data_IF_960235661334
#
_entry.id   IF_960235661334
#
_cell.length_a   1.000
_cell.length_b   1.000
_cell.length_c   1.000
_cell.angle_alpha   90.00
_cell.angle_beta   90.00
_cell.angle_gamma   90.00
#
_symmetry.space_group_name_H-M   'P 1'
#
loop_
_entity.id
_entity.type
_entity.pdbx_description
1 polymer ?
#
# COMPACT_ATOMS: atom_id res chain seq x y z
N UNK A 1 -14.62 8.03 -1.27
CA UNK A 1 -13.23 8.60 -0.98
C UNK A 1 -12.21 9.59 -1.92
N UNK A 2 -11.85 10.42 -2.00
CA UNK A 2 -10.41 10.95 -2.52
C UNK A 2 -9.27 11.04 -1.71
N UNK A 3 -8.30 10.40 -1.90
CA UNK A 3 -6.87 10.46 -1.34
C UNK A 3 -5.64 11.54 -1.84
N UNK A 4 -5.41 12.74 -1.17
CA UNK A 4 -4.65 13.93 -1.79
C UNK A 4 -2.99 12.77 -1.41
N UNK A 5 -2.22 12.82 -2.50
CA UNK A 5 -0.50 12.51 -2.03
C UNK A 5 0.20 13.91 -1.83
N UNK A 6 0.47 13.46 -0.44
CA UNK A 6 1.71 14.84 -0.58
C UNK A 6 2.51 13.98 0.54
N UNK A 7 3.01 12.44 0.00
CA UNK A 7 3.65 11.92 0.61
C UNK A 7 5.03 10.97 -0.86
N UNK A 8 4.98 11.15 -1.69
CA UNK A 8 5.58 11.14 -2.98
C UNK A 8 7.19 11.52 -3.10
N UNK A 9 7.94 11.32 -3.07
CA UNK A 9 9.56 11.61 -3.17
C UNK A 9 10.36 11.70 -4.05
N UNK A 10 9.39 11.43 -5.29
CA UNK A 10 10.49 11.51 -6.87
C UNK A 10 10.90 12.53 -7.42
N UNK A 11 11.78 12.52 -8.15
CA UNK A 11 11.93 13.94 -9.09
C UNK A 11 11.07 14.78 -9.85
N UNK A 12 10.34 13.68 -11.01
CA UNK A 12 8.84 14.17 -11.49
C UNK A 12 8.20 14.80 -10.21
N UNK A 13 7.53 14.64 -9.55
CA UNK A 13 7.28 15.13 -8.20
C UNK A 13 7.69 17.00 -7.78
N UNK A 14 8.47 16.83 -7.60
CA UNK A 14 9.58 18.37 -7.09
C UNK A 14 9.25 19.10 -8.59
N UNK A 15 9.49 18.71 -9.52
CA UNK A 15 9.28 19.28 -10.95
C UNK A 15 7.81 20.27 -11.19
N UNK A 16 6.47 19.54 -10.65
CA UNK A 16 5.38 19.89 -10.87
C UNK A 16 4.81 20.38 -9.58
N UNK A 17 5.37 20.13 -8.17
CA UNK A 17 4.96 20.53 -7.22
C UNK A 17 3.86 20.00 -6.97
N UNK A 18 3.83 18.69 -6.98
CA UNK A 18 2.99 17.58 -6.04
C UNK A 18 4.07 16.90 -4.88
N UNK A 19 3.19 15.88 -4.26
CA UNK A 19 4.04 15.32 -3.52
C UNK A 19 4.28 15.57 -2.32
N UNK A 20 5.51 14.84 -1.41
CA UNK A 20 6.10 15.62 -0.47
C UNK A 20 6.74 16.78 -0.50
N UNK A 21 7.08 17.37 -1.23
CA UNK A 21 7.59 18.92 -1.57
C UNK A 21 6.56 19.38 -0.91
N UNK A 22 4.90 19.79 -1.08
CA UNK A 22 3.78 20.34 -0.45
C UNK A 22 4.13 20.58 1.00
N UNK A 23 4.66 19.51 1.89
CA UNK A 23 5.29 19.13 3.03
C UNK A 23 5.32 20.60 3.78
N UNK A 24 6.38 21.52 2.61
CA UNK A 24 6.75 22.68 2.81
C UNK A 24 6.17 24.03 2.97
N UNK A 25 4.52 23.22 2.19
CA UNK A 25 3.22 24.90 2.04
C UNK A 25 2.11 23.74 2.72
N UNK A 26 1.95 23.93 3.81
CA UNK A 26 1.07 23.42 4.35
C UNK A 26 -0.52 24.19 4.28
N UNK A 27 -0.69 25.42 4.24
CA UNK A 27 -1.21 26.38 3.60
C UNK A 27 -1.87 26.23 2.26
N UNK A 28 -1.14 25.87 1.30
CA UNK A 28 -1.60 25.49 -0.03
C UNK A 28 -1.77 24.32 -0.26
N UNK A 29 -1.55 23.16 0.37
CA UNK A 29 -2.34 22.24 1.14
C UNK A 29 -3.49 22.14 1.41
N UNK A 30 -4.00 22.90 2.61
CA UNK A 30 -5.17 22.72 3.10
C UNK A 30 -5.98 23.67 2.01
N UNK A 31 -5.67 24.80 1.32
CA UNK A 31 -6.21 25.14 0.25
C UNK A 31 -6.66 24.35 -1.05
N UNK A 32 -6.01 23.61 -1.19
CA UNK A 32 -6.15 22.05 -2.35
C UNK A 32 -7.55 21.48 -1.53
N UNK A 33 -6.81 20.80 -0.32
CA UNK A 33 -7.47 20.06 0.06
C UNK A 33 -9.33 20.59 0.30
N UNK A 34 -9.31 22.24 0.93
CA UNK A 34 -10.69 22.96 0.84
C UNK A 34 -10.99 22.83 -0.55
N UNK A 35 -11.21 23.34 -1.44
CA UNK A 35 -11.21 23.26 -3.01
C UNK A 35 -12.03 21.31 -3.31
N UNK A 36 -11.30 20.92 -3.11
CA UNK A 36 -11.21 18.92 -3.56
C UNK A 36 -12.44 18.77 -2.59
N UNK A 37 -12.86 19.01 -1.41
CA UNK A 37 -13.46 18.95 -0.52
C UNK A 37 -15.25 19.41 -0.98
N UNK A 38 -15.11 20.82 -1.10
CA UNK A 38 -16.20 21.42 -1.93
C UNK A 38 -16.65 21.03 -3.27
N UNK A 39 -15.88 20.26 -3.75
CA UNK A 39 -16.29 19.69 -5.02
C UNK A 39 -16.93 18.12 -4.97
N UNK A 40 -17.01 17.69 -4.04
CA UNK A 40 -17.48 16.30 -3.76
C UNK A 40 -18.34 16.06 -2.87
N UNK A 41 -18.86 15.34 -2.34
CA UNK A 41 -19.61 14.89 -1.48
C UNK A 41 -19.10 13.27 -0.72
N UNK A 42 -18.32 13.01 -1.44
CA UNK A 42 -17.20 12.01 -0.63
C UNK A 42 -16.04 12.37 0.11
N UNK A 43 -15.48 11.68 1.41
CA UNK A 43 -14.63 12.27 2.07
C UNK A 43 -13.29 12.75 1.22
N UNK A 44 -12.50 13.57 1.75
CA UNK A 44 -11.17 13.61 0.82
C UNK A 44 -10.08 13.82 2.26
N UNK A 45 -9.24 12.98 2.63
CA UNK A 45 -8.30 12.47 2.71
C UNK A 45 -6.76 12.89 2.54
N UNK A 46 -5.85 12.88 3.47
CA UNK A 46 -4.59 13.00 2.93
C UNK A 46 -3.09 11.80 3.39
N UNK A 47 -2.56 11.60 2.44
CA UNK A 47 -1.53 10.79 2.62
C UNK A 47 0.10 11.56 2.69
N UNK A 48 1.08 11.61 3.78
CA UNK A 48 1.90 12.40 4.23
C UNK A 48 2.89 11.92 4.36
N UNK A 49 4.23 12.41 4.55
CA UNK A 49 5.29 11.72 5.42
C UNK A 49 5.39 12.38 6.71
N UNK A 50 6.11 12.40 7.72
CA UNK A 50 6.71 12.83 8.72
C UNK A 50 7.24 14.10 8.50
N UNK A 51 7.68 14.47 7.36
CA UNK A 51 8.49 15.73 7.26
C UNK A 51 9.60 15.40 6.06
N UNK A 52 10.17 16.27 5.55
CA UNK A 52 11.30 16.25 4.78
C UNK A 52 12.54 17.16 4.42
N UNK A 53 13.50 16.90 4.13
CA UNK A 53 14.85 17.03 4.16
C UNK A 53 15.18 17.35 5.58
N UNK A 54 15.64 18.19 6.34
CA UNK A 54 16.23 18.65 7.27
C UNK A 54 15.37 19.35 8.32
N UNK A 55 13.99 19.32 7.88
CA UNK A 55 12.72 19.57 8.74
C UNK A 55 12.62 19.15 9.77
N UNK A 56 12.55 19.51 11.24
CA UNK A 56 11.95 18.51 12.79
C UNK A 56 10.92 17.93 11.86
N UNK A 57 10.85 16.72 12.32
CA UNK A 57 9.77 15.98 12.25
C UNK A 57 8.87 16.22 12.58
N UNK A 58 8.84 16.31 14.24
CA UNK A 58 7.64 17.10 15.19
C UNK A 58 6.83 18.08 14.74
N UNK A 59 7.70 18.88 14.53
CA UNK A 59 6.73 20.47 13.95
C UNK A 59 6.26 20.31 12.95
N UNK A 60 7.51 19.56 11.80
CA UNK A 60 6.74 19.86 10.41
C UNK A 60 5.64 18.90 10.25
N UNK A 61 5.13 17.20 10.61
CA UNK A 61 4.20 17.02 11.35
C UNK A 61 2.72 17.42 11.97
N UNK A 62 3.17 18.23 13.04
CA UNK A 62 2.30 18.87 13.76
C UNK A 62 1.65 19.61 13.17
N UNK A 63 2.36 21.14 12.64
CA UNK A 63 2.12 21.95 12.49
C UNK A 63 1.44 21.75 10.88
N UNK A 64 1.81 20.68 10.29
CA UNK A 64 0.97 20.24 9.19
C UNK A 64 -0.73 19.82 9.38
N UNK A 65 -0.64 18.71 10.16
CA UNK A 65 -2.24 18.14 10.58
C UNK A 65 -2.76 19.36 11.25
N UNK A 66 -1.89 20.21 12.18
CA UNK A 66 -2.62 21.51 12.56
C UNK A 66 -3.81 22.07 11.97
N UNK A 67 -2.71 22.53 10.66
CA UNK A 67 -2.96 23.44 9.51
C UNK A 67 -4.11 22.50 8.64
N UNK A 68 -4.66 21.60 8.32
CA UNK A 68 -5.60 21.06 7.37
C UNK A 68 -6.38 20.40 8.25
N UNK A 69 -6.16 20.14 9.46
CA UNK A 69 -7.26 20.26 10.69
C UNK A 69 -8.03 21.22 10.49
N UNK A 70 -7.48 22.08 10.99
CA UNK A 70 -8.24 24.05 10.77
C UNK A 70 -8.81 23.91 9.99
N UNK A 71 -8.73 23.75 8.43
CA UNK A 71 -9.53 23.47 7.10
C UNK A 71 -10.78 22.56 6.97
N UNK A 72 -10.70 21.69 8.13
CA UNK A 72 -11.51 20.59 8.18
C UNK A 72 -11.28 19.22 7.49
N UNK A 73 -10.13 18.83 7.56
CA UNK A 73 -9.52 17.50 7.44
C UNK A 73 -9.68 16.46 8.60
N UNK A 74 -10.01 16.02 8.57
CA UNK A 74 -10.38 14.29 10.02
C UNK A 74 -9.49 13.18 9.37
N UNK A 75 -8.86 12.88 8.11
CA UNK A 75 -8.40 11.62 7.80
C UNK A 75 -6.83 12.23 7.59
N UNK A 76 -6.00 11.56 7.94
CA UNK A 76 -4.11 11.51 7.74
C UNK A 76 -4.05 10.01 7.65
N UNK A 77 -3.67 9.65 6.56
CA UNK A 77 -2.64 8.42 6.37
C UNK A 77 -1.07 9.08 6.14
N UNK A 78 -0.14 8.58 7.54
CA UNK A 78 0.80 9.09 7.79
C UNK A 78 2.10 7.82 7.45
N UNK A 79 2.67 7.85 6.57
CA UNK A 79 3.77 6.86 5.84
C UNK A 79 5.30 7.86 7.09
N UNK A 80 5.57 6.73 8.60
CA UNK A 80 6.36 7.04 9.60
C UNK A 80 7.73 7.44 9.05
N UNK A 81 8.02 7.71 8.01
CA UNK A 81 9.26 7.76 7.62
C UNK A 81 9.50 9.63 6.44
N UNK A 82 10.79 10.30 7.25
CA UNK A 82 10.70 11.24 6.61
C UNK A 82 11.04 11.28 4.72
N UNK A 83 10.90 12.05 3.78
CA UNK A 83 11.34 11.77 3.02
C UNK A 83 12.30 12.98 2.31
N UNK A 84 13.10 12.34 1.68
CA UNK A 84 14.18 13.04 1.19
C UNK A 84 14.40 13.07 0.10
N UNK A 85 14.21 15.15 -0.38
CA UNK A 85 13.95 15.23 -1.56
C UNK A 85 15.05 15.40 -2.50
N UNK A 86 16.16 14.97 -2.22
CA UNK A 86 17.13 15.28 -2.85
C UNK A 86 18.36 14.34 -2.19
N UNK A 87 19.04 13.53 -3.35
CA UNK A 87 20.29 12.38 -2.90
C UNK A 87 19.64 11.21 -2.74
N UNK A 88 18.34 10.40 -2.66
CA UNK A 88 17.85 9.52 -2.44
C UNK A 88 16.83 9.39 -3.69
N UNK A 89 16.97 7.65 -4.26
CA UNK A 89 16.16 7.58 -5.27
C UNK A 89 14.48 7.09 -4.10
N UNK A 90 13.29 6.93 -4.71
CA UNK A 90 12.31 6.81 -4.13
C UNK A 90 11.99 5.58 -3.67
N UNK A 91 13.23 4.35 -4.08
CA UNK A 91 13.45 3.40 -3.36
C UNK A 91 13.96 3.43 -2.12
N UNK A 92 15.36 4.15 -2.33
CA UNK A 92 16.09 4.65 -0.83
C UNK A 92 15.19 4.74 0.22
N UNK A 93 14.36 5.96 -0.14
CA UNK A 93 13.24 6.92 0.56
C UNK A 93 12.14 5.66 1.21
N UNK A 94 11.90 5.00 0.70
CA UNK A 94 11.70 3.87 1.41
C UNK A 94 12.29 2.93 2.53
N UNK A 95 13.37 2.90 2.47
CA UNK A 95 14.42 1.82 3.29
C UNK A 95 15.45 2.22 4.06
N UNK A 96 16.22 3.66 4.08
CA UNK A 96 16.91 4.17 3.95
C UNK A 96 16.70 5.60 5.43
N UNK A 97 15.76 6.25 5.48
CA UNK A 97 15.51 7.25 6.46
C UNK A 97 14.54 6.71 7.56
N UNK A 98 14.84 6.52 9.18
CA UNK A 98 14.64 5.77 9.94
C UNK A 98 13.33 5.55 9.62
N UNK A 99 12.07 4.26 10.44
CA UNK A 99 11.36 4.97 10.83
C UNK A 99 10.75 5.86 12.62
N UNK A 100 9.70 6.19 12.53
CA UNK A 100 9.27 6.57 13.57
C UNK A 100 8.20 6.67 14.06
N UNK A 101 7.70 5.34 14.28
CA UNK A 101 6.17 5.32 14.80
C UNK A 101 5.80 6.03 15.66
N UNK A 102 6.25 6.46 17.16
CA UNK A 102 6.51 6.39 18.38
C UNK A 102 5.83 8.47 18.13
N UNK A 103 6.71 9.21 17.07
CA UNK A 103 6.09 10.61 16.63
C UNK A 103 4.41 10.34 16.16
N UNK A 104 4.18 9.51 15.50
CA UNK A 104 2.70 9.04 14.63
C UNK A 104 1.98 9.01 15.71
N UNK A 105 2.37 8.13 17.02
CA UNK A 105 1.37 7.73 18.55
C UNK A 105 1.35 9.17 19.09
N UNK A 106 2.22 9.91 19.06
CA UNK A 106 2.35 11.40 19.57
C UNK A 106 1.60 12.19 19.28
N UNK A 107 1.50 12.36 18.07
CA UNK A 107 0.38 13.18 17.29
C UNK A 107 -1.02 12.29 17.17
N UNK A 108 -1.27 11.26 16.99
CA UNK A 108 -2.79 10.59 17.58
C UNK A 108 -3.51 10.62 19.01
N UNK A 109 -2.41 10.59 20.35
CA UNK A 109 -2.63 11.42 21.53
C UNK A 109 -2.93 12.82 21.68
N UNK A 110 -2.07 13.80 20.50
CA UNK A 110 -2.68 14.79 20.72
C UNK A 110 -3.28 15.63 19.99
N UNK A 111 -4.09 14.72 18.82
CA UNK A 111 -5.32 15.10 18.40
C UNK A 111 -6.18 13.86 17.82
N UNK A 112 -6.91 13.25 19.22
CA UNK A 112 -7.55 11.50 19.57
C UNK A 112 -8.50 11.93 18.56
N UNK A 113 -9.18 13.20 18.86
CA UNK A 113 -10.74 13.36 17.38
C UNK A 113 -10.53 12.80 15.86
N UNK A 114 -8.62 13.25 15.61
CA UNK A 114 -8.32 12.95 13.62
C UNK A 114 -8.49 11.43 14.01
N UNK A 115 -8.50 10.29 12.83
CA UNK A 115 -8.50 9.71 12.23
C UNK A 115 -7.01 9.41 11.87
N UNK A 116 -6.19 8.66 12.44
CA UNK A 116 -4.99 8.78 11.81
C UNK A 116 -4.32 7.09 11.23
N UNK A 117 -3.91 7.10 10.13
CA UNK A 117 -3.72 5.58 9.57
C UNK A 117 -2.17 5.72 9.45
N UNK A 118 -1.69 4.50 10.21
CA UNK A 118 0.12 4.15 10.39
C UNK A 118 -0.02 3.82 9.15
N UNK A 119 1.36 4.00 8.16
CA UNK A 119 1.91 3.81 7.19
C UNK A 119 3.21 3.20 7.15
N UNK A 120 4.25 2.52 7.05
CA UNK A 120 5.81 2.36 6.75
C UNK A 120 6.56 0.86 7.35
N UNK A 121 7.20 0.23 6.63
CA UNK A 121 7.49 -0.67 7.72
C UNK A 121 6.75 -2.04 7.82
N UNK A 122 5.13 -2.02 7.60
CA UNK A 122 4.88 -3.05 8.34
C UNK A 122 4.29 -4.25 7.14
N UNK A 123 5.06 -5.10 7.62
CA UNK A 123 5.57 -6.13 7.00
C UNK A 123 4.53 -7.36 7.05
N UNK A 124 3.78 -7.59 8.76
CA UNK A 124 2.81 -8.86 9.04
C UNK A 124 1.35 -8.35 9.31
N UNK A 125 0.34 -8.68 9.15
CA UNK A 125 -0.90 -8.45 9.51
C UNK A 125 -0.99 -8.49 11.45
N UNK A 126 -0.02 -9.63 12.09
CA UNK A 126 0.12 -9.55 13.09
C UNK A 126 1.09 -8.18 13.56
N UNK A 127 1.90 -7.72 12.94
CA UNK A 127 2.76 -6.39 13.45
C UNK A 127 1.28 -5.29 13.51
N UNK A 128 0.49 -5.19 12.31
CA UNK A 128 -0.74 -4.27 11.83
C UNK A 128 -1.10 -4.58 12.86
N UNK A 129 -1.95 -5.74 13.28
CA UNK A 129 -3.10 -5.68 14.50
C UNK A 129 -2.41 -4.79 16.07
N UNK A 130 -0.86 -5.03 15.88
CA UNK A 130 -0.19 -4.89 16.84
C UNK A 130 -0.32 -3.05 17.01
N UNK A 131 -0.35 -2.63 15.73
CA UNK A 131 -0.41 -1.15 15.64
C UNK A 131 -1.92 -0.58 15.80
N UNK A 132 -2.39 -1.24 15.71
CA UNK A 132 -4.05 -1.06 15.89
C UNK A 132 -4.86 -0.66 17.41
N UNK A 133 -3.43 -0.84 18.02
CA UNK A 133 -4.11 -1.04 19.75
C UNK A 133 -3.91 1.33 19.89
N UNK A 134 -2.96 1.79 19.21
CA UNK A 134 -2.83 2.93 18.90
C UNK A 134 -3.06 4.09 17.87
N UNK A 135 -3.61 3.54 17.10
CA UNK A 135 -3.66 4.13 15.83
C UNK A 135 -5.18 3.55 15.06
N UNK A 136 -5.83 4.46 14.55
CA UNK A 136 -7.68 4.20 13.64
C UNK A 136 -7.50 3.47 12.84
N UNK A 137 -6.25 3.33 12.14
CA UNK A 137 -6.17 2.20 10.94
C UNK A 137 -4.23 2.05 10.64
N UNK A 138 -4.19 0.90 9.72
CA UNK A 138 -2.88 0.32 9.57
C UNK A 138 -2.99 0.43 7.56
N UNK A 139 -2.19 0.73 7.24
CA UNK A 139 -1.93 0.63 5.31
C UNK A 139 -0.60 0.23 5.66
N UNK A 140 -1.03 -1.06 4.60
CA UNK A 140 0.40 -2.07 3.83
C UNK A 140 0.31 -1.89 2.47
N UNK A 141 1.37 -1.80 1.89
CA UNK A 141 1.74 -1.53 0.71
C UNK A 141 3.12 -2.58 0.19
N UNK A 142 4.01 -2.26 0.37
CA UNK A 142 4.95 -3.44 -0.30
C UNK A 142 5.25 -5.03 -0.12
N UNK A 143 4.23 -5.08 1.41
CA UNK A 143 4.25 -6.41 2.06
C UNK A 143 2.91 -7.16 1.38
N UNK A 144 2.05 -6.06 1.39
CA UNK A 144 0.72 -7.02 0.48
C UNK A 144 1.08 -7.05 -1.11
N UNK A 145 2.34 -6.51 -1.38
CA UNK A 145 1.97 -6.88 -2.67
C UNK A 145 3.20 -7.80 -3.15
N UNK A 146 4.37 -7.72 -2.32
CA UNK A 146 5.11 -9.24 -2.59
C UNK A 146 4.43 -10.04 -1.82
N UNK A 147 3.74 -10.63 -1.01
CA UNK A 147 3.12 -11.50 -0.50
C UNK A 147 1.37 -11.14 -0.47
N UNK A 148 0.39 -11.15 -1.47
CA UNK A 148 -0.63 -10.92 -1.62
C UNK A 148 -1.69 -11.69 -0.25
N UNK A 149 -0.98 -13.19 -0.18
CA UNK A 149 -1.88 -13.92 0.46
C UNK A 149 -1.75 -13.71 2.37
N UNK A 150 -1.32 -12.41 2.63
CA UNK A 150 -1.01 -12.43 3.95
C UNK A 150 -2.31 -11.47 4.03
N UNK A 151 -3.05 -11.15 3.16
CA UNK A 151 -4.20 -10.06 3.26
C UNK A 151 -5.33 -11.60 3.29
N UNK A 152 -5.11 -12.40 2.97
CA UNK A 152 -5.91 -13.83 3.44
C UNK A 152 -6.54 -13.97 5.24
N UNK A 153 -5.73 -13.08 6.06
CA UNK A 153 -6.15 -12.97 6.96
C UNK A 153 -6.71 -12.32 7.32
N UNK A 154 -6.84 -10.87 7.05
CA UNK A 154 -7.23 -9.36 7.30
C UNK A 154 -9.08 -9.75 7.62
N UNK A 155 -10.00 -10.36 7.09
CA UNK A 155 -11.14 -10.53 7.12
C UNK A 155 -11.09 -11.18 8.99
N UNK A 156 -10.66 -12.29 9.05
CA UNK A 156 -10.84 -12.88 10.30
C UNK A 156 -9.72 -12.41 11.58
N UNK A 157 -8.56 -11.91 11.04
CA UNK A 157 -7.62 -11.12 12.35
C UNK A 157 -7.92 -9.58 12.52
N UNK A 158 -8.42 -8.51 11.91
CA UNK A 158 -8.93 -7.51 12.15
C UNK A 158 -10.08 -7.52 11.93
N UNK A 159 -11.03 -7.66 10.88
CA UNK A 159 -12.75 -7.42 11.36
C UNK A 159 -13.65 -8.75 11.91
N UNK A 160 -12.76 -9.64 12.63
CA UNK A 160 -13.10 -10.87 13.31
C UNK A 160 -14.20 -11.58 12.96
N UNK A 161 -14.05 -11.75 11.34
CA UNK A 161 -15.45 -12.11 10.39
C UNK A 161 -15.13 -13.82 10.73
N UNK A 162 -16.38 -14.36 10.64
CA UNK A 162 -16.39 -16.08 10.47
C UNK A 162 -15.90 -16.64 9.08
N UNK A 163 -15.34 -15.51 8.10
CA UNK A 163 -15.29 -16.80 6.58
C UNK A 163 -13.54 -17.13 6.94
N UNK A 164 -13.61 -18.48 6.42
CA UNK A 164 -12.58 -18.76 6.17
C UNK A 164 -11.19 -18.24 5.33
N UNK A 165 -10.28 -18.02 5.85
CA UNK A 165 -8.92 -17.47 4.79
C UNK A 165 -8.99 -18.26 3.25
N UNK A 166 -9.29 -17.35 2.51
CA UNK A 166 -9.01 -18.07 1.18
C UNK A 166 -7.65 -18.68 0.97
N UNK A 167 -8.28 -19.97 0.45
CA UNK A 167 -6.97 -20.86 -0.09
C UNK A 167 -6.19 -20.41 -1.42
N UNK A 168 -4.93 -20.26 -1.50
CA UNK A 168 -4.16 -20.06 -2.68
C UNK A 168 -4.42 -20.35 -3.87
N UNK A 169 -4.70 -21.98 -3.83
CA UNK A 169 -4.95 -22.40 -5.51
C UNK A 169 -6.44 -21.65 -5.82
N UNK A 170 -7.33 -21.56 -5.00
CA UNK A 170 -8.83 -20.98 -4.97
C UNK A 170 -8.64 -19.61 -5.62
N UNK A 171 -7.56 -18.72 -5.38
CA UNK A 171 -7.97 -17.35 -5.46
C UNK A 171 -7.31 -17.50 -7.10
N UNK A 172 -6.08 -18.41 -7.51
CA UNK A 172 -5.60 -18.95 -8.67
C UNK A 172 -6.18 -19.01 -9.49
N UNK A 173 -7.59 -20.54 -8.80
CA UNK A 173 -8.40 -20.65 -10.15
C UNK A 173 -9.46 -19.68 -10.53
N UNK A 174 -9.56 -18.76 -9.34
CA UNK A 174 -10.62 -17.69 -9.64
C UNK A 174 -10.08 -16.45 -10.65
N UNK A 175 -8.59 -16.32 -10.56
CA UNK A 175 -7.77 -15.36 -11.30
C UNK A 175 -7.79 -15.86 -12.59
N UNK A 176 -7.71 -17.26 -12.71
CA UNK A 176 -7.43 -17.89 -14.40
C UNK A 176 -9.03 -17.13 -14.75
N UNK A 177 -10.42 -17.79 -14.59
CA UNK A 177 -11.48 -16.73 -14.47
C UNK A 177 -11.43 -15.43 -15.33
N UNK A 178 -10.80 -14.54 -13.98
CA UNK A 178 -10.84 -13.25 -15.10
C UNK A 178 -9.72 -13.12 -15.85
N UNK A 179 -8.59 -13.79 -15.65
CA UNK A 179 -7.77 -13.63 -17.03
C UNK A 179 -8.33 -14.00 -18.68
N UNK A 180 -8.92 -15.04 -18.52
CA UNK A 180 -10.28 -15.48 -19.39
C UNK A 180 -11.00 -13.90 -19.92
N UNK A 181 -11.91 -13.57 -19.27
CA UNK A 181 -12.53 -12.11 -19.34
C UNK A 181 -11.92 -10.88 -19.55
N UNK A 182 -10.48 -11.19 -19.06
CA UNK A 182 -10.09 -9.55 -19.49
C UNK A 182 -9.47 -9.98 -21.28
N UNK A 183 -8.80 -10.98 -21.04
CA UNK A 183 -8.32 -11.70 -22.79
C UNK A 183 -9.52 -11.19 -24.07
N UNK A 184 -10.80 -11.75 -23.32
CA UNK A 184 -12.31 -11.42 -24.25
C UNK A 184 -12.07 -10.07 -24.60
N UNK A 185 -11.63 -9.04 -23.61
CA UNK A 185 -11.93 -7.78 -24.16
C UNK A 185 -10.41 -7.19 -24.66
N UNK A 186 -9.70 -8.15 -24.96
CA UNK A 186 -8.16 -7.52 -25.45
C UNK A 186 -7.23 -6.96 -24.37
N UNK A 187 -7.26 -7.57 -23.18
CA UNK A 187 -6.29 -6.86 -22.67
C UNK A 187 -5.23 -8.41 -22.65
N UNK A 188 -4.02 -8.35 -22.75
CA UNK A 188 -3.31 -8.99 -22.60
C UNK A 188 -2.94 -9.52 -21.12
N UNK A 189 -3.34 -10.96 -21.42
CA UNK A 189 -3.35 -11.69 -19.53
C UNK A 189 -1.83 -11.42 -19.11
N UNK A 190 -0.63 -11.06 -19.45
CA UNK A 190 0.68 -10.97 -18.86
C UNK A 190 0.28 -9.36 -18.23
N UNK A 191 -0.71 -8.65 -18.00
CA UNK A 191 -0.98 -7.10 -17.48
C UNK A 191 -1.77 -7.81 -15.81
N UNK A 192 -2.32 -8.81 -15.82
CA UNK A 192 -2.87 -9.82 -14.69
C UNK A 192 -1.83 -10.37 -13.87
N UNK A 193 -0.99 -11.73 -14.50
CA UNK A 193 -0.07 -12.20 -13.81
C UNK A 193 1.44 -12.03 -13.45
N UNK A 194 1.59 -10.59 -13.86
CA UNK A 194 2.82 -9.75 -13.31
C UNK A 194 2.42 -9.33 -11.75
N UNK A 195 0.84 -9.44 -11.60
CA UNK A 195 0.34 -9.11 -9.52
C UNK A 195 0.43 -10.28 -9.47
N UNK A 196 0.14 -11.28 -9.75
CA UNK A 196 -0.10 -12.41 -9.40
C UNK A 196 1.27 -13.35 -8.96
N UNK A 197 2.37 -12.73 -9.11
CA UNK A 197 3.83 -13.49 -8.78
C UNK A 197 4.23 -13.84 -6.95
N UNK A 198 3.55 -13.02 -5.89
CA UNK A 198 4.01 -13.17 -4.78
C UNK A 198 2.80 -13.90 -4.45
N UNK A 199 1.54 -14.83 -4.98
CA UNK A 199 0.75 -15.63 -4.81
C UNK A 199 0.81 -16.68 -4.07
N UNK A 200 2.45 -17.22 -4.58
CA UNK A 200 2.72 -18.53 -3.82
C UNK A 200 3.99 -18.27 -3.13
N UNK A 201 3.83 -16.98 -2.63
CA UNK A 201 5.20 -16.64 -1.60
C UNK A 201 5.38 -17.50 -0.54
N UNK A 202 6.57 -17.75 -0.12
CA UNK A 202 6.59 -19.53 1.06
C UNK A 202 6.33 -20.56 0.95
N UNK A 203 5.77 -21.42 -0.43
CA UNK A 203 5.10 -22.50 -0.39
C UNK A 203 6.14 -23.18 -1.51
N UNK A 204 5.98 -24.44 -1.17
CA UNK A 204 6.78 -25.24 -2.30
C UNK A 204 6.32 -25.08 -3.53
N UNK A 205 7.25 -24.42 -4.53
CA UNK A 205 6.89 -24.45 -6.26
C UNK A 205 6.69 -23.03 -6.28
N UNK A 206 6.74 -22.24 -5.39
CA UNK A 206 6.85 -20.69 -5.43
C UNK A 206 7.53 -20.07 -6.67
N UNK A 207 9.28 -20.83 -6.63
CA UNK A 207 9.92 -20.42 -7.46
C UNK A 207 9.33 -20.87 -9.01
N UNK A 208 8.59 -22.32 -9.10
CA UNK A 208 8.20 -22.61 -10.39
C UNK A 208 6.92 -21.88 -10.88
N UNK A 209 6.17 -21.44 -9.91
CA UNK A 209 5.25 -20.45 -10.47
C UNK A 209 5.67 -18.81 -10.64
N UNK A 210 6.40 -18.42 -10.60
CA UNK A 210 6.85 -17.05 -10.20
C UNK A 210 7.71 -17.49 -12.38
N UNK A 211 8.35 -18.24 -12.15
CA UNK A 211 8.92 -18.44 -13.53
C UNK A 211 7.94 -18.99 -14.63
N UNK A 212 6.68 -19.67 -14.16
CA UNK A 212 5.92 -19.70 -15.46
C UNK A 212 4.82 -18.28 -15.91
N UNK A 213 4.91 -17.54 -14.53
CA UNK A 213 3.95 -16.50 -15.06
C UNK A 213 5.04 -15.68 -15.76
N UNK A 214 6.01 -15.51 -15.53
CA UNK A 214 7.07 -13.71 -15.74
C UNK A 214 7.30 -14.61 -17.32
N UNK A 215 7.54 -15.95 -17.81
CA UNK A 215 8.73 -16.13 -18.94
C UNK A 215 8.14 -15.81 -20.02
N UNK A 216 6.80 -15.73 -20.19
CA UNK A 216 6.11 -15.22 -21.59
C UNK A 216 5.94 -13.89 -22.06
N UNK A 217 6.33 -12.95 -21.12
CA UNK A 217 6.16 -11.86 -20.73
C UNK A 217 4.49 -11.01 -22.15
N UNK A 218 4.43 -10.55 -22.77
CA UNK A 218 3.44 -9.68 -23.41
C UNK A 218 2.88 -11.51 -24.52
N UNK A 219 3.54 -12.33 -24.73
CA UNK A 219 2.91 -13.20 -25.15
C UNK A 219 2.72 -14.83 -24.26
N UNK A 220 2.00 -14.28 -22.82
CA UNK A 220 1.39 -15.03 -21.72
C UNK A 220 -0.08 -15.24 -22.17
N UNK A 221 -0.15 -16.75 -22.63
CA UNK A 221 -1.51 -17.02 -22.97
C UNK A 221 -2.17 -17.48 -21.85
N UNK A 222 -3.71 -17.56 -22.07
CA UNK A 222 -4.90 -17.53 -20.97
C UNK A 222 -5.02 -18.30 -20.53
N UNK A 223 -4.10 -19.67 -20.74
CA UNK A 223 -4.11 -21.06 -19.40
C UNK A 223 -3.17 -20.58 -18.92
N UNK A 224 -2.01 -20.02 -18.68
CA UNK A 224 -1.20 -19.71 -18.32
C UNK A 224 -1.31 -19.65 -16.60
N UNK A 225 -2.27 -19.87 -16.19
CA UNK A 225 -2.65 -20.27 -14.82
C UNK A 225 -2.24 -21.62 -14.26
N UNK A 226 -3.59 -22.37 -15.79
CA UNK A 226 -4.23 -23.65 -14.91
C UNK A 226 -2.73 -24.70 -15.45
N UNK A 227 -2.10 -24.16 -16.68
CA UNK A 227 -0.66 -25.13 -16.55
C UNK A 227 -0.03 -24.64 -15.44
N UNK A 228 0.30 -23.43 -14.79
CA UNK A 228 0.79 -23.67 -13.44
C UNK A 228 0.96 -24.30 -12.21
N UNK A 229 -0.95 -24.35 -11.89
CA UNK A 229 -1.39 -25.20 -10.81
C UNK A 229 -0.94 -26.43 -11.00
N UNK A 230 -1.85 -26.89 -12.05
CA UNK A 230 -1.64 -28.26 -12.44
C UNK A 230 0.13 -28.98 -12.35
N UNK A 231 1.23 -27.72 -12.71
CA UNK A 231 2.06 -28.14 -12.16
C UNK A 231 3.27 -28.26 -11.20
N UNK A 232 2.12 -27.22 -10.02
CA UNK A 232 2.27 -27.28 -8.84
C UNK A 232 1.81 -28.52 -7.99
N UNK A 233 0.40 -29.23 -8.44
CA UNK A 233 -0.16 -30.25 -8.03
C UNK A 233 0.98 -31.77 -8.30
N UNK A 234 1.36 -31.47 -9.56
CA UNK A 234 2.26 -32.71 -9.72
C UNK A 234 3.72 -32.68 -8.57
N UNK A 235 4.45 -31.35 -8.00
CA UNK A 235 5.15 -31.65 -7.35
C UNK A 235 5.25 -31.61 -5.70
N UNK A 236 3.95 -31.40 -5.69
CA UNK A 236 3.36 -31.85 -4.40
C UNK A 236 3.26 -33.05 -4.10
N UNK A 237 2.43 -33.61 -5.44
CA UNK A 237 2.55 -35.28 -5.20
C UNK A 237 3.44 -36.25 -5.44
N UNK A 238 4.67 -35.63 -5.99
CA UNK A 238 6.30 -36.21 -5.76
C UNK A 238 6.34 -35.80 -4.66
N UNK A 239 6.37 -34.75 -3.72
CA UNK A 239 7.66 -34.71 -2.34
C UNK A 239 6.53 -35.57 -1.15
N UNK A 240 5.44 -36.44 -1.82
CA UNK A 240 4.96 -36.90 -0.58
C UNK A 240 5.07 -38.37 -0.70
#
# INVERSE_FOLDING_TARGET
EINLNVGCPSDRVQAGAFGACLMKTPGLVAECWGAMQAAVDIPVTVKSRIGVDEQDPEESLFGFVETLAGAGCRVFIVHARKAWLQGLSPKENRETPPLDYDLVRRLKAAEPELTVVLNGGIATIDEAAGHLANFDGVMLGRAAYGDPAILAMVDRRIFNAGTPDPDRFDVARSMSVYIRQMAAQGVSPHHVTRHMLGLMHGRPGARRWRQLLSARGASTPVSVIDEALAELEKLAASAG
#
